data_IF_458640223851
#
_entry.id   IF_458640223851
#
_cell.length_a   1.000
_cell.length_b   1.000
_cell.length_c   1.000
_cell.angle_alpha   90.00
_cell.angle_beta   90.00
_cell.angle_gamma   90.00
#
_symmetry.space_group_name_H-M   'P 1'
#
loop_
_entity.id
_entity.type
_entity.pdbx_description
1 polymer ?
#
# COMPACT_ATOMS: atom_id res chain seq x y z
N UNK A 1 1.86 3.17 -3.05
CA UNK A 1 1.16 1.94 -3.26
C UNK A 1 0.06 1.63 -1.71
N UNK A 2 0.81 1.71 -0.59
CA UNK A 2 -0.45 1.36 0.49
C UNK A 2 -1.54 2.16 0.67
N UNK A 3 -1.33 3.81 0.47
CA UNK A 3 -2.89 4.51 0.03
C UNK A 3 -3.81 4.59 -0.59
N UNK A 4 -3.50 3.66 -1.91
CA UNK A 4 -3.90 3.27 -2.75
C UNK A 4 -4.73 1.96 -2.68
N UNK A 5 -4.08 1.22 -1.62
CA UNK A 5 -4.88 -0.54 -1.03
C UNK A 5 -6.30 0.18 -0.25
N UNK A 6 -5.86 0.67 0.13
CA UNK A 6 -6.23 1.26 2.05
C UNK A 6 -7.02 2.75 2.05
N UNK A 7 -7.00 3.46 0.94
CA UNK A 7 -7.42 4.74 1.05
C UNK A 7 -7.20 5.71 2.19
N UNK A 8 -6.09 5.41 2.47
CA UNK A 8 -5.34 6.01 4.24
C UNK A 8 -4.50 6.19 3.70
N UNK A 9 -4.23 7.73 4.49
CA UNK A 9 -2.58 8.02 4.61
C UNK A 9 -1.68 7.33 5.30
N UNK A 10 -0.57 7.27 4.86
CA UNK A 10 0.33 6.42 5.99
C UNK A 10 0.67 7.02 6.88
N UNK A 11 0.38 5.51 8.06
CA UNK A 11 0.49 6.27 9.66
C UNK A 11 -0.44 7.55 9.62
N UNK A 12 -1.36 7.53 9.74
CA UNK A 12 -2.46 8.85 9.64
C UNK A 12 -2.93 8.91 11.40
N UNK A 13 -2.83 7.21 11.85
CA UNK A 13 -3.38 7.37 13.50
C UNK A 13 -2.14 7.30 14.30
N UNK A 14 -1.16 8.27 14.18
CA UNK A 14 -0.35 8.05 14.78
C UNK A 14 1.03 9.39 14.90
N UNK A 15 1.57 10.14 15.92
CA UNK A 15 2.49 11.08 15.91
C UNK A 15 3.74 10.69 14.56
N UNK A 16 3.92 11.54 13.81
CA UNK A 16 4.83 11.80 13.19
C UNK A 16 6.24 12.47 13.67
N UNK A 17 7.01 11.44 14.56
CA UNK A 17 7.92 11.72 15.06
C UNK A 17 9.22 10.67 15.25
N UNK A 18 10.16 10.87 16.69
CA UNK A 18 11.35 10.53 15.99
C UNK A 18 11.27 8.71 16.34
N UNK A 19 10.29 8.60 16.93
CA UNK A 19 9.47 7.04 17.41
C UNK A 19 8.96 6.30 16.46
N UNK A 20 8.53 7.20 15.63
CA UNK A 20 8.18 6.60 14.43
C UNK A 20 8.96 6.18 13.35
N UNK A 21 9.92 6.97 13.03
CA UNK A 21 10.89 6.91 12.23
C UNK A 21 11.81 5.88 12.82
N UNK A 22 12.22 5.94 14.06
CA UNK A 22 12.88 4.77 14.56
C UNK A 22 12.11 3.36 14.38
N UNK A 23 11.07 3.21 14.46
CA UNK A 23 10.20 2.34 14.16
C UNK A 23 10.29 1.84 12.75
N UNK A 24 9.76 2.23 12.14
CA UNK A 24 10.40 2.48 10.66
C UNK A 24 11.57 1.61 10.16
N UNK A 25 12.97 2.47 10.95
CA UNK A 25 14.52 1.58 10.33
C UNK A 25 14.20 0.48 11.16
N UNK A 26 14.00 0.07 12.28
CA UNK A 26 13.77 -1.51 12.77
C UNK A 26 13.04 -1.93 12.01
N UNK A 27 12.07 -1.73 10.64
CA UNK A 27 11.84 -2.64 10.28
C UNK A 27 10.21 -3.02 10.14
N UNK A 28 9.40 -1.78 10.96
CA UNK A 28 7.96 -1.77 10.98
C UNK A 28 6.95 -1.00 9.39
N UNK A 29 6.23 -1.57 9.26
CA UNK A 29 5.50 -1.59 7.86
C UNK A 29 4.44 -1.34 8.01
N UNK A 30 3.15 -0.44 7.16
CA UNK A 30 2.16 -1.23 7.46
C UNK A 30 1.19 -2.22 7.12
N UNK A 31 0.24 -2.47 7.93
CA UNK A 31 -0.72 -3.49 7.44
C UNK A 31 -1.44 -3.60 6.20
N UNK A 32 -1.03 -4.72 5.09
CA UNK A 32 -1.38 -4.94 4.15
C UNK A 32 -3.01 -5.52 4.06
N UNK A 33 -3.96 -4.73 3.53
CA UNK A 33 -4.97 -5.58 2.99
C UNK A 33 -5.67 -6.74 3.14
N UNK A 34 -6.49 -7.56 3.49
CA UNK A 34 -6.84 -8.87 3.15
C UNK A 34 -7.56 -9.35 1.46
N UNK A 35 -7.74 -7.47 0.97
CA UNK A 35 -8.66 -8.22 0.02
C UNK A 35 -7.41 -7.12 -1.14
N UNK A 36 -5.98 -6.91 -1.00
CA UNK A 36 -5.39 -6.83 -2.06
C UNK A 36 -4.68 -7.93 -2.48
N UNK A 37 -4.44 -7.51 -4.03
CA UNK A 37 -4.21 -8.58 -4.76
C UNK A 37 -2.71 -9.45 -4.48
N UNK A 38 -2.40 -10.28 -4.66
CA UNK A 38 -1.19 -10.71 -4.07
C UNK A 38 -0.02 -10.29 -4.94
N UNK A 39 0.06 -10.27 -6.11
CA UNK A 39 0.32 -9.70 -7.30
C UNK A 39 1.24 -8.00 -6.60
N UNK A 40 0.22 -7.50 -6.44
CA UNK A 40 0.18 -6.02 -5.79
C UNK A 40 0.89 -5.70 -4.11
N UNK A 41 -0.04 -6.85 -3.41
CA UNK A 41 1.23 -7.17 -2.09
C UNK A 41 2.55 -7.37 -2.37
N UNK A 42 2.89 -8.08 -2.95
CA UNK A 42 4.42 -8.56 -3.16
C UNK A 42 5.16 -7.35 -4.00
N UNK A 43 5.03 -6.58 -4.91
CA UNK A 43 5.77 -5.25 -5.57
C UNK A 43 5.50 -4.39 -3.79
N UNK A 44 4.67 -4.34 -3.34
CA UNK A 44 4.40 -3.21 -2.58
C UNK A 44 5.35 -3.56 -1.15
N UNK A 45 5.65 -4.89 -0.84
CA UNK A 45 6.78 -5.39 0.12
C UNK A 45 8.20 -5.36 -0.58
N UNK A 46 8.38 -5.55 -2.08
CA UNK A 46 9.48 -5.15 -2.26
C UNK A 46 9.74 -3.41 -2.23
N UNK A 47 9.28 -2.84 -2.70
CA UNK A 47 9.34 -1.54 -2.42
C UNK A 47 9.79 -0.99 -0.35
N UNK A 48 9.29 -1.29 0.36
CA UNK A 48 9.54 -1.63 1.76
C UNK A 48 10.38 -2.27 2.51
N UNK A 49 11.84 -2.78 1.22
CA UNK A 49 13.00 -3.34 1.80
C UNK A 49 13.67 -2.30 2.40
N UNK A 50 14.21 -2.71 3.48
CA UNK A 50 14.97 -2.07 4.30
C UNK A 50 16.34 -1.95 3.98
N UNK A 51 16.71 -2.90 3.06
CA UNK A 51 18.00 -2.18 2.00
C UNK A 51 17.26 -2.05 0.80
N UNK A 52 17.80 -0.50 0.79
CA UNK A 52 17.62 0.28 -0.58
C UNK A 52 17.64 0.04 -1.85
N UNK A 53 19.17 -0.64 -1.88
CA UNK A 53 19.55 -1.57 -3.11
C UNK A 53 18.61 -2.83 -3.44
N UNK A 54 17.56 -2.94 -2.83
CA UNK A 54 16.64 -4.21 -3.38
C UNK A 54 15.18 -3.89 -3.51
N UNK A 55 15.38 -1.95 -3.40
CA UNK A 55 13.88 -1.75 -3.93
C UNK A 55 14.09 -2.01 -5.40
N UNK A 56 12.54 -2.04 -6.00
CA UNK A 56 12.82 -1.78 -7.28
C UNK A 56 13.06 -0.83 -7.54
N UNK A 57 13.73 -0.13 -9.36
CA UNK A 57 13.28 0.88 -9.70
C UNK A 57 12.65 1.35 -10.17
N UNK A 58 11.98 2.59 -10.59
CA UNK A 58 11.00 3.21 -11.06
C UNK A 58 10.79 3.15 -12.43
N UNK A 59 11.38 2.90 -13.19
CA UNK A 59 11.55 1.85 -14.72
C UNK A 59 10.80 0.62 -14.75
N UNK A 60 11.34 -0.52 -13.70
CA UNK A 60 10.92 -1.36 -12.96
C UNK A 60 9.60 -1.81 -12.81
N UNK A 61 9.03 -0.79 -11.87
CA UNK A 61 7.35 -0.28 -11.57
C UNK A 61 6.46 -0.34 -12.77
N UNK A 62 6.74 0.73 -13.64
CA UNK A 62 6.31 1.30 -14.59
C UNK A 62 6.08 0.36 -15.71
N UNK A 63 6.98 -0.70 -15.92
CA UNK A 63 7.19 -2.38 -16.90
C UNK A 63 6.12 -3.12 -16.42
N UNK A 64 6.20 -2.96 -14.83
CA UNK A 64 5.19 -4.65 -14.27
C UNK A 64 3.99 -3.66 -14.25
N UNK A 65 3.12 -2.26 -13.85
CA UNK A 65 2.12 -1.44 -14.10
C UNK A 65 1.39 -1.80 -15.30
N UNK A 66 2.25 -1.76 -16.68
CA UNK A 66 1.68 -1.92 -17.91
C UNK A 66 1.27 -3.60 -17.94
N UNK A 67 1.94 -4.43 -17.61
CA UNK A 67 1.84 -5.28 -17.85
C UNK A 67 0.53 -6.23 -17.28
N UNK A 68 0.53 -5.40 -15.72
CA UNK A 68 -1.04 -5.98 -15.12
C UNK A 68 -2.09 -5.50 -15.76
N UNK A 69 -1.86 -4.12 -16.27
CA UNK A 69 -3.43 -3.69 -17.06
C UNK A 69 -3.72 -4.64 -18.47
N UNK A 70 -2.55 -4.82 -18.88
CA UNK A 70 -2.70 -5.99 -20.10
C UNK A 70 -3.52 -6.98 -20.01
N UNK A 71 -2.67 -7.94 -18.52
CA UNK A 71 -3.17 -8.97 -18.69
C UNK A 71 -4.64 -8.99 -17.83
N UNK A 72 -5.01 -7.90 -16.84
CA UNK A 72 -5.96 -7.73 -16.39
C UNK A 72 -7.34 -7.04 -17.17
N UNK A 73 -7.23 -6.01 -18.23
CA UNK A 73 -8.05 -5.15 -18.77
C UNK A 73 -8.00 -5.82 -20.11
N UNK A 74 -6.93 -6.29 -21.00
CA UNK A 74 -6.65 -6.25 -22.40
C UNK A 74 -6.79 -7.67 -22.98
N UNK A 75 -5.99 -8.42 -22.19
CA UNK A 75 -6.08 -9.85 -22.37
C UNK A 75 -7.37 -10.88 -22.27
N UNK A 76 -7.96 -11.72 -23.13
CA UNK A 76 -9.70 -12.19 -22.56
C UNK A 76 -8.71 -13.67 -21.95
N UNK A 77 -7.27 -13.95 -21.89
CA UNK A 77 -7.03 -15.09 -21.36
C UNK A 77 -7.14 -14.92 -19.64
N UNK A 78 -7.28 -16.43 -18.94
CA UNK A 78 -6.84 -16.07 -17.88
C UNK A 78 -5.53 -16.52 -17.41
N UNK A 79 -5.20 -15.23 -16.51
CA UNK A 79 -3.86 -15.42 -15.88
C UNK A 79 -4.07 -15.55 -14.32
N UNK A 80 -2.55 -15.98 -13.76
CA UNK A 80 -2.82 -15.92 -12.33
C UNK A 80 -2.86 -14.64 -11.77
N UNK A 81 -2.22 -13.43 -12.68
CA UNK A 81 -2.24 -12.05 -11.87
C UNK A 81 -3.63 -11.65 -12.57
N UNK A 82 -4.79 -12.11 -13.21
CA UNK A 82 -6.15 -11.75 -13.20
C UNK A 82 -7.05 -12.70 -12.56
N UNK A 83 -6.84 -13.57 -12.13
CA UNK A 83 -7.42 -14.59 -11.22
C UNK A 83 -7.16 -14.33 -9.87
N UNK A 84 -6.02 -13.95 -9.59
CA UNK A 84 -5.73 -12.62 -8.13
C UNK A 84 -6.40 -11.78 -8.02
N UNK A 85 -6.55 -10.55 -8.69
CA UNK A 85 -6.99 -9.44 -8.75
C UNK A 85 -8.66 -9.75 -8.64
N UNK A 86 -9.45 -10.96 -9.79
CA UNK A 86 -10.52 -11.65 -8.97
C UNK A 86 -11.36 -11.66 -7.68
N UNK A 87 -10.19 -12.39 -7.19
CA UNK A 87 -10.43 -13.08 -5.81
C UNK A 87 -10.63 -11.91 -5.10
N UNK A 88 -9.34 -10.67 -5.06
CA UNK A 88 -9.33 -9.25 -4.37
C UNK A 88 -10.77 -8.69 -4.41
N UNK A 89 -11.07 -8.49 -5.63
CA UNK A 89 -12.14 -7.67 -6.20
C UNK A 89 -13.29 -8.22 -5.82
N UNK A 90 -13.73 -9.40 -5.19
CA UNK A 90 -14.98 -10.24 -4.90
C UNK A 90 -15.00 -9.79 -3.20
N UNK A 91 -13.57 -9.92 -2.73
CA UNK A 91 -13.57 -9.76 -1.26
C UNK A 91 -13.94 -8.47 -1.05
N UNK A 92 -13.08 -7.22 -1.62
CA UNK A 92 -13.73 -5.72 -1.91
C UNK A 92 -15.03 -5.46 -1.65
N UNK A 93 -15.79 -5.98 -2.79
CA UNK A 93 -16.51 -5.84 -3.01
C UNK A 93 -18.00 -6.81 -1.75
N UNK A 94 -17.58 -7.59 -0.97
CA UNK A 94 -18.24 -7.79 0.34
C UNK A 94 -17.73 -6.98 1.06
N UNK A 95 -16.45 -6.44 1.58
CA UNK A 95 -16.51 -5.58 2.47
C UNK A 95 -17.44 -4.03 2.26
N UNK A 96 -17.33 -3.86 1.19
CA UNK A 96 -17.89 -2.42 0.06
C UNK A 96 -19.66 -2.60 1.10
N UNK A 97 -20.41 -3.82 0.58
CA UNK A 97 -21.38 -3.98 0.99
C UNK A 97 -21.94 -3.86 1.85
N UNK A 98 -21.30 -4.67 3.27
CA UNK A 98 -21.14 -4.51 4.74
C UNK A 98 -20.84 -3.03 5.07
N UNK A 99 -20.14 -1.80 4.64
CA UNK A 99 -19.80 -0.22 4.94
C UNK A 99 -20.62 0.43 4.41
N UNK A 100 -21.10 0.11 3.48
CA UNK A 100 -22.37 0.55 2.83
C UNK A 100 -23.50 2.14 3.45
N UNK A 101 -23.51 1.67 4.37
CA UNK A 101 -24.33 2.60 5.71
C UNK A 101 -23.84 3.17 6.56
N UNK A 102 -21.83 3.43 6.50
CA UNK A 102 -21.22 4.58 7.35
C UNK A 102 -20.27 5.12 6.66
N UNK A 103 -19.92 6.67 6.89
CA UNK A 103 -19.13 6.84 5.61
C UNK A 103 -18.20 7.08 6.96
N UNK A 104 -17.30 6.43 6.25
CA UNK A 104 -15.89 6.01 7.40
C UNK A 104 -14.98 7.57 6.63
N UNK A 105 -15.02 8.56 7.51
CA UNK A 105 -13.40 9.47 7.60
C UNK A 105 -12.27 8.90 8.65
N UNK A 106 -11.68 8.47 8.25
CA UNK A 106 -10.46 8.33 9.21
C UNK A 106 -9.52 9.43 10.01
N UNK A 107 -10.03 9.52 11.30
CA UNK A 107 -9.68 10.46 12.21
C UNK A 107 -7.85 10.75 12.34
N UNK A 108 -7.44 11.29 11.69
CA UNK A 108 -5.80 11.98 11.04
C UNK A 108 -5.54 12.54 13.01
N UNK A 109 -4.36 11.98 13.53
CA UNK A 109 -3.52 12.53 14.87
C UNK A 109 -3.17 13.58 14.36
N UNK A 110 -3.37 14.06 15.47
CA UNK A 110 -3.12 15.82 15.30
C UNK A 110 -1.48 16.11 14.97
N UNK A 111 -0.28 15.12 14.90
CA UNK A 111 0.76 15.26 14.93
C UNK A 111 1.41 14.41 13.63
N UNK A 112 0.29 13.86 12.82
CA UNK A 112 0.71 13.75 11.63
C UNK A 112 1.17 14.43 10.54
N UNK A 113 2.01 14.68 9.80
CA UNK A 113 2.56 15.78 9.11
C UNK A 113 2.96 14.99 7.72
N UNK A 114 2.22 14.94 6.76
CA UNK A 114 2.18 14.85 5.25
C UNK A 114 3.22 15.75 4.19
N UNK A 115 3.86 16.75 4.64
CA UNK A 115 4.51 17.30 4.19
C UNK A 115 6.11 17.29 4.74
N UNK A 116 7.46 17.29 3.90
CA UNK A 116 8.92 17.87 3.87
C UNK A 116 8.89 17.89 5.43
N UNK A 117 9.13 17.71 6.40
CA UNK A 117 9.72 18.22 7.91
C UNK A 117 11.30 17.93 7.73
N UNK A 118 12.35 18.87 8.62
CA UNK A 118 12.89 18.51 9.24
C UNK A 118 13.22 17.60 10.45
N UNK A 119 13.57 16.44 10.73
CA UNK A 119 13.98 15.45 11.86
C UNK A 119 15.45 15.91 12.06
N UNK A 120 15.56 16.06 13.84
CA UNK A 120 16.62 16.38 13.98
C UNK A 120 16.70 15.10 14.68
N UNK A 121 17.41 14.27 14.17
CA UNK A 121 18.32 12.99 15.20
C UNK A 121 19.70 13.71 16.18
N UNK A 122 19.44 13.29 17.22
CA UNK A 122 20.26 13.45 18.00
C UNK A 122 21.18 12.08 18.30
N UNK A 123 21.99 11.87 17.17
CA UNK A 123 22.76 10.41 17.34
C UNK A 123 23.96 10.94 18.54
#
# INVERSE_FOLDING_TARGET
MNTLATRKRPWYNRAHDINLAKDICDGKRLKIPDDTPNFYSELMQQCWDNDPEKRPTASYLNEKFGEWIILICDDPNPSKISDENSVAEEKRWRKISQLSKKIFHPEIHPEAYYSSISLHFQI
#
